data_IF_990226829826
#
_entry.id   IF_990226829826
#
_cell.length_a   1.000
_cell.length_b   1.000
_cell.length_c   1.000
_cell.angle_alpha   90.00
_cell.angle_beta   90.00
_cell.angle_gamma   90.00
#
_symmetry.space_group_name_H-M   'P 1'
#
loop_
_entity.id
_entity.type
_entity.pdbx_description
1 polymer ?
#
# COMPACT_ATOMS: atom_id res chain seq x y z
N UNK A 1 -33.18 35.00 -29.98
CA UNK A 1 -31.96 34.69 -29.45
C UNK A 1 -32.66 33.61 -28.42
N UNK A 2 -32.29 32.44 -28.48
CA UNK A 2 -32.52 30.94 -27.97
C UNK A 2 -32.90 31.03 -26.70
N UNK A 3 -33.19 30.06 -25.76
CA UNK A 3 -33.40 29.76 -24.61
C UNK A 3 -32.59 29.35 -23.89
N UNK A 4 -31.62 29.38 -24.06
CA UNK A 4 -29.63 29.47 -23.80
C UNK A 4 -29.32 30.51 -23.22
N UNK A 5 -29.64 31.54 -23.77
CA UNK A 5 -29.51 33.05 -23.99
C UNK A 5 -30.17 33.48 -22.31
N UNK A 6 -31.45 32.98 -22.04
CA UNK A 6 -31.78 33.37 -20.64
C UNK A 6 -31.88 32.30 -19.38
N UNK A 7 -31.15 31.14 -19.71
CA UNK A 7 -30.26 30.70 -19.00
C UNK A 7 -29.36 31.10 -18.52
N UNK A 8 -28.35 31.32 -18.94
CA UNK A 8 -27.17 31.92 -19.03
C UNK A 8 -27.09 33.18 -18.01
N UNK A 9 -28.44 34.16 -18.42
CA UNK A 9 -28.26 35.42 -17.92
C UNK A 9 -29.20 35.59 -17.01
N UNK A 10 -29.51 34.69 -16.37
CA UNK A 10 -30.47 34.44 -15.56
C UNK A 10 -29.94 34.89 -13.88
N UNK A 11 -30.13 35.54 -12.93
CA UNK A 11 -30.22 36.06 -11.71
C UNK A 11 -29.46 34.74 -10.48
N UNK A 12 -30.00 33.58 -11.59
CA UNK A 12 -29.49 32.32 -10.67
C UNK A 12 -28.76 31.48 -11.19
N UNK A 13 -28.44 31.38 -12.09
CA UNK A 13 -27.39 31.01 -13.01
C UNK A 13 -25.60 30.74 -12.49
N UNK A 14 -25.45 32.02 -11.59
CA UNK A 14 -23.92 32.63 -10.95
C UNK A 14 -24.07 31.27 -9.31
N UNK A 15 -25.83 31.33 -9.02
CA UNK A 15 -25.76 30.62 -7.76
C UNK A 15 -25.42 29.43 -7.94
N UNK A 16 -26.24 28.67 -9.46
CA UNK A 16 -26.28 27.27 -9.43
C UNK A 16 -24.99 26.68 -10.29
N UNK A 17 -23.72 27.90 -11.05
CA UNK A 17 -22.81 27.30 -10.91
C UNK A 17 -21.57 27.57 -9.91
N UNK A 18 -21.89 28.32 -8.92
CA UNK A 18 -21.62 28.23 -7.66
C UNK A 18 -21.86 26.82 -6.53
N UNK A 19 -22.91 26.65 -6.60
CA UNK A 19 -23.72 25.36 -5.82
C UNK A 19 -23.10 24.28 -6.51
N UNK A 20 -22.79 24.05 -7.81
CA UNK A 20 -22.25 23.17 -8.33
C UNK A 20 -20.71 22.80 -8.16
N UNK A 21 -20.17 23.80 -7.92
CA UNK A 21 -18.85 24.06 -8.04
C UNK A 21 -18.29 23.69 -6.13
N UNK A 22 -18.95 23.98 -5.32
CA UNK A 22 -18.91 24.25 -4.06
C UNK A 22 -19.36 22.22 -3.89
N UNK A 23 -20.06 21.61 -4.64
CA UNK A 23 -20.25 20.34 -4.37
C UNK A 23 -19.07 19.10 -5.23
N UNK A 24 -18.75 20.28 -6.02
CA UNK A 24 -17.40 19.21 -6.42
C UNK A 24 -16.21 19.46 -5.92
N UNK A 25 -15.90 20.43 -5.15
CA UNK A 25 -14.92 20.86 -4.33
C UNK A 25 -15.05 20.34 -2.84
N UNK A 26 -16.16 19.89 -2.37
CA UNK A 26 -16.56 19.56 -0.49
C UNK A 26 -16.48 17.51 -1.00
N UNK A 27 -16.11 17.22 -1.76
CA UNK A 27 -15.22 15.66 -1.80
C UNK A 27 -14.35 15.61 -2.27
N UNK A 28 -13.20 16.30 -1.58
CA UNK A 28 -12.27 15.76 -1.40
C UNK A 28 -12.08 14.80 -0.74
N UNK A 29 -11.96 13.48 -0.78
CA UNK A 29 -12.19 11.69 -0.45
C UNK A 29 -11.98 12.70 0.94
N UNK A 30 -12.70 11.99 2.64
CA UNK A 30 -11.98 11.93 3.51
C UNK A 30 -10.51 11.29 3.86
N UNK A 31 -9.51 11.68 4.22
CA UNK A 31 -7.93 11.13 4.18
C UNK A 31 -8.70 9.73 4.68
N UNK A 32 -8.80 8.57 4.00
CA UNK A 32 -8.59 6.88 4.24
C UNK A 32 -7.85 6.66 5.48
N UNK A 33 -8.58 6.61 6.49
CA UNK A 33 -7.95 7.07 7.73
C UNK A 33 -6.64 6.09 7.81
N UNK A 34 -5.06 6.90 7.92
CA UNK A 34 -4.12 6.41 7.36
C UNK A 34 -4.04 4.89 8.73
N UNK A 35 -3.63 3.72 8.34
CA UNK A 35 -3.40 2.94 9.15
C UNK A 35 -2.34 3.00 10.20
N UNK A 36 -2.77 2.38 11.29
CA UNK A 36 -1.79 3.54 12.16
C UNK A 36 -0.99 1.87 12.33
N UNK A 37 0.39 2.43 11.77
CA UNK A 37 1.54 1.33 11.08
C UNK A 37 2.02 1.85 12.54
N UNK A 38 3.10 0.71 13.05
CA UNK A 38 4.23 1.06 13.76
C UNK A 38 5.44 1.75 13.23
N UNK A 39 6.25 2.46 14.37
CA UNK A 39 7.55 3.29 13.79
C UNK A 39 8.27 2.38 12.77
N UNK A 40 9.05 3.05 11.67
CA UNK A 40 10.07 2.57 10.96
C UNK A 40 11.09 1.68 11.69
N UNK A 41 11.49 0.45 11.25
CA UNK A 41 11.73 -0.68 12.11
C UNK A 41 11.35 -1.45 12.44
N UNK A 42 10.16 -1.20 13.15
CA UNK A 42 9.67 -2.49 14.04
C UNK A 42 9.25 -3.71 13.29
N UNK A 43 9.83 -4.63 13.70
CA UNK A 43 9.57 -5.73 13.40
C UNK A 43 9.17 -6.76 14.18
N UNK A 44 8.51 -8.22 13.31
CA UNK A 44 7.80 -9.27 14.07
C UNK A 44 8.33 -10.63 13.26
N UNK A 45 8.66 -11.06 14.29
CA UNK A 45 8.94 -12.94 14.02
C UNK A 45 7.55 -13.69 14.18
N UNK A 46 7.14 -13.77 12.82
CA UNK A 46 5.75 -14.82 12.71
C UNK A 46 5.83 -15.86 13.73
N UNK A 47 4.78 -16.34 14.39
CA UNK A 47 4.79 -17.56 15.29
C UNK A 47 5.16 -18.98 14.53
N UNK A 48 4.58 -19.00 13.36
CA UNK A 48 4.60 -20.45 12.24
C UNK A 48 5.04 -19.43 10.67
N UNK A 49 5.93 -19.98 9.81
CA UNK A 49 5.87 -19.40 8.63
C UNK A 49 4.95 -19.33 7.97
N UNK A 50 4.84 -18.60 6.89
CA UNK A 50 3.58 -18.78 6.08
C UNK A 50 4.15 -18.70 4.48
N UNK A 51 3.39 -19.35 3.61
CA UNK A 51 3.52 -19.04 2.62
C UNK A 51 2.84 -17.82 1.96
N UNK A 52 3.74 -16.73 0.85
CA UNK A 52 3.14 -15.83 0.26
C UNK A 52 2.93 -15.83 -0.85
N UNK A 53 1.98 -15.38 -1.29
CA UNK A 53 2.10 -15.81 -3.14
C UNK A 53 1.78 -14.13 -3.80
N UNK A 54 2.75 -13.93 -4.68
CA UNK A 54 3.00 -12.61 -5.73
C UNK A 54 1.66 -12.48 -6.47
N UNK A 55 1.06 -11.50 -6.25
CA UNK A 55 -0.17 -11.00 -6.87
C UNK A 55 0.37 -10.08 -8.05
N UNK A 56 1.21 -9.10 -8.24
CA UNK A 56 1.33 -8.54 -8.52
C UNK A 56 2.34 -9.29 -10.21
N UNK A 57 2.24 -7.91 -11.08
CA UNK A 57 3.01 -8.67 -12.41
C UNK A 57 4.67 -9.33 -12.00
N UNK A 58 5.72 -8.03 -11.30
CA UNK A 58 6.50 -7.98 -10.76
C UNK A 58 6.94 -7.66 -9.15
N UNK A 59 7.21 -8.29 -8.55
CA UNK A 59 7.77 -8.30 -7.24
C UNK A 59 9.39 -8.38 -7.05
N UNK A 60 9.86 -7.07 -6.30
CA UNK A 60 10.95 -6.72 -6.05
C UNK A 60 11.59 -7.19 -4.93
N UNK A 61 12.81 -8.27 -4.71
CA UNK A 61 13.21 -8.36 -3.62
C UNK A 61 14.90 -7.75 -3.12
N UNK A 62 14.62 -7.48 -2.08
CA UNK A 62 15.72 -6.33 -1.85
C UNK A 62 16.22 -6.75 -0.26
N UNK A 63 17.69 -6.45 -0.23
CA UNK A 63 18.40 -6.78 0.93
C UNK A 63 17.53 -5.90 2.25
N UNK A 64 17.33 -4.63 1.92
CA UNK A 64 16.37 -3.75 2.96
C UNK A 64 15.27 -3.29 2.11
N UNK A 65 14.41 -3.13 3.64
CA UNK A 65 12.85 -2.46 2.80
C UNK A 65 12.80 -0.63 2.63
N UNK A 66 13.67 -1.46 1.68
CA UNK A 66 13.82 0.62 1.17
C UNK A 66 13.32 0.22 -0.51
N UNK A 67 12.95 1.33 -0.90
CA UNK A 67 12.42 1.11 -2.41
C UNK A 67 13.32 1.28 -3.41
N UNK A 68 14.58 2.14 -3.04
CA UNK A 68 15.23 2.41 -3.13
C UNK A 68 16.73 1.70 -3.49
N UNK A 69 16.38 0.75 -2.36
CA UNK A 69 17.76 -0.26 -2.49
C UNK A 69 18.08 -1.36 -3.54
N UNK A 70 19.66 -1.70 -3.65
CA UNK A 70 19.57 -2.76 -4.51
C UNK A 70 18.72 -3.91 -4.95
N UNK A 71 18.20 -4.24 -6.51
CA UNK A 71 17.61 -5.27 -6.74
C UNK A 71 17.82 -6.54 -6.53
N UNK A 72 17.89 -7.82 -5.72
CA UNK A 72 18.66 -8.86 -5.56
C UNK A 72 17.80 -9.73 -7.19
N UNK A 73 16.36 -9.86 -6.59
CA UNK A 73 15.46 -10.57 -7.16
C UNK A 73 14.19 -9.98 -8.07
N UNK A 74 13.57 -10.46 -8.47
CA UNK A 74 12.62 -10.12 -9.13
C UNK A 74 11.62 -10.93 -8.98
N UNK A 75 10.44 -11.58 -8.77
CA UNK A 75 9.19 -12.53 -8.72
C UNK A 75 8.46 -12.30 -9.57
N UNK A 76 7.58 -13.23 -10.24
CA UNK A 76 7.05 -12.84 -11.25
C UNK A 76 5.15 -13.35 -10.52
N UNK A 77 4.18 -12.95 -11.25
CA UNK A 77 2.90 -13.18 -10.65
C UNK A 77 2.14 -14.72 -10.48
N UNK A 78 2.40 -15.18 -8.96
CA UNK A 78 1.66 -16.57 -9.12
C UNK A 78 3.45 -17.44 -8.50
N UNK A 79 3.95 -16.37 -8.31
CA UNK A 79 5.12 -17.29 -7.64
C UNK A 79 4.96 -17.30 -6.23
N UNK A 80 5.87 -18.42 -5.12
CA UNK A 80 4.90 -18.38 -3.56
C UNK A 80 6.29 -18.58 -2.88
N UNK A 81 6.93 -17.88 -1.48
CA UNK A 81 7.76 -18.03 -1.44
C UNK A 81 7.45 -17.59 0.37
N UNK A 82 8.44 -18.41 1.19
CA UNK A 82 8.21 -18.99 2.64
C UNK A 82 8.70 -17.06 3.13
N UNK A 83 7.43 -16.74 4.12
CA UNK A 83 7.52 -15.47 5.43
C UNK A 83 7.87 -16.38 6.58
N UNK A 84 8.64 -15.53 7.07
CA UNK A 84 8.89 -15.47 8.75
C UNK A 84 8.41 -14.71 9.54
N UNK A 85 8.36 -13.88 8.77
CA UNK A 85 8.27 -11.94 9.72
C UNK A 85 8.28 -10.73 8.28
N UNK A 86 7.70 -9.47 9.42
CA UNK A 86 7.44 -8.68 9.17
C UNK A 86 8.40 -7.55 9.37
N UNK A 87 8.60 -6.47 8.47
CA UNK A 87 9.20 -5.34 9.05
C UNK A 87 8.70 -3.96 8.95
N UNK A 88 8.38 -3.15 9.43
CA UNK A 88 8.14 -1.47 8.82
C UNK A 88 9.44 -0.81 7.81
N UNK A 89 9.36 -0.59 7.02
CA UNK A 89 10.49 -0.06 5.91
C UNK A 89 9.67 1.07 5.57
N UNK A 90 10.14 1.52 4.13
CA UNK A 90 9.94 2.72 3.30
C UNK A 90 7.98 2.40 2.87
N UNK A 91 7.41 3.34 2.95
CA UNK A 91 5.90 2.84 1.85
C UNK A 91 6.20 3.26 0.50
N UNK A 92 5.77 2.30 0.33
CA UNK A 92 5.43 1.55 -1.54
C UNK A 92 3.97 2.23 -1.21
N UNK A 93 3.56 2.91 -2.24
CA UNK A 93 1.84 3.12 -2.28
C UNK A 93 1.08 3.17 -1.01
N UNK A 94 1.62 3.89 -0.30
CA UNK A 94 0.90 3.71 1.07
C UNK A 94 1.09 2.96 2.39
N UNK A 95 1.69 1.80 1.60
CA UNK A 95 1.91 0.41 2.46
C UNK A 95 3.46 0.50 2.86
N UNK A 96 3.31 0.60 4.06
CA UNK A 96 4.97 0.21 4.53
C UNK A 96 5.42 -0.92 5.13
N UNK A 97 4.46 -2.00 5.44
CA UNK A 97 5.00 -3.27 5.68
C UNK A 97 5.78 -4.33 4.82
N UNK A 98 6.98 -4.66 5.16
CA UNK A 98 7.48 -5.44 4.11
C UNK A 98 7.77 -6.97 5.13
N UNK A 99 7.44 -8.09 3.74
CA UNK A 99 7.78 -9.42 4.04
C UNK A 99 9.31 -9.83 4.55
N UNK A 100 9.63 -10.45 5.62
CA UNK A 100 10.78 -11.29 5.87
C UNK A 100 10.99 -12.33 5.33
N UNK A 101 12.01 -12.62 4.13
CA UNK A 101 12.20 -13.86 3.94
C UNK A 101 12.86 -14.89 4.85
N UNK A 102 12.92 -16.27 4.29
CA UNK A 102 14.18 -16.75 5.22
C UNK A 102 13.77 -17.67 6.70
N UNK A 103 14.08 -18.17 6.64
CA UNK A 103 14.65 -19.21 8.57
C UNK A 103 15.25 -18.08 9.01
N UNK A 104 14.38 -17.64 10.52
CA UNK A 104 15.29 -17.28 11.28
C UNK A 104 16.58 -17.23 11.35
N UNK A 105 17.21 -18.84 11.09
CA UNK A 105 18.32 -19.19 11.63
C UNK A 105 19.22 -19.18 10.42
N UNK A 106 18.73 -18.50 9.41
CA UNK A 106 19.60 -18.14 8.56
C UNK A 106 19.67 -16.47 8.26
N UNK A 107 19.98 -15.42 9.18
CA UNK A 107 19.92 -14.22 8.85
C UNK A 107 20.53 -13.50 7.89
N UNK A 108 21.61 -14.40 6.99
CA UNK A 108 22.08 -13.89 6.09
C UNK A 108 21.75 -14.12 4.41
N UNK A 109 20.73 -15.01 4.71
CA UNK A 109 19.47 -14.76 3.30
C UNK A 109 18.32 -14.63 4.08
N UNK A 110 17.92 -13.56 4.72
CA UNK A 110 16.64 -12.72 5.29
C UNK A 110 16.93 -11.32 3.93
N UNK A 111 15.48 -11.86 3.03
CA UNK A 111 15.20 -10.77 2.22
C UNK A 111 14.23 -10.12 2.06
N UNK A 112 14.08 -8.80 2.00
CA UNK A 112 12.62 -7.87 2.12
C UNK A 112 11.94 -7.53 1.05
N UNK A 113 10.70 -8.22 0.69
CA UNK A 113 9.64 -7.74 -0.10
C UNK A 113 8.63 -7.14 0.36
N UNK A 114 7.98 -6.21 -0.86
CA UNK A 114 6.74 -5.37 0.11
C UNK A 114 5.56 -6.52 0.03
N UNK A 115 5.01 -6.12 0.81
CA UNK A 115 3.74 -6.98 1.50
C UNK A 115 2.35 -6.70 0.03
N UNK A 116 2.44 -5.38 -0.20
CA UNK A 116 1.08 -5.32 -1.00
C UNK A 116 0.96 -5.80 -2.35
N UNK A 117 2.17 -6.15 -2.93
CA UNK A 117 2.26 -7.13 -4.01
C UNK A 117 2.10 -8.83 -3.50
N UNK A 118 1.08 -9.15 -2.42
CA UNK A 118 1.09 -10.52 -1.91
C UNK A 118 -0.38 -10.38 -1.80
N UNK A 119 -1.13 -11.90 -1.84
CA UNK A 119 -2.10 -12.29 -1.20
C UNK A 119 -2.25 -11.58 0.47
N UNK A 120 -1.49 -11.74 0.68
CA UNK A 120 -1.01 -11.34 2.32
C UNK A 120 -0.60 -9.36 2.51
N UNK A 121 -1.64 -8.54 1.88
CA UNK A 121 -0.96 -7.31 2.13
C UNK A 121 -1.44 -6.59 3.19
N UNK A 122 -0.75 -5.41 3.60
CA UNK A 122 -0.81 -3.97 4.67
C UNK A 122 -0.89 -4.70 5.70
N UNK A 123 -2.11 -4.06 6.55
CA UNK A 123 -2.41 -4.32 8.08
C UNK A 123 -2.90 -5.89 8.59
N UNK A 124 -3.14 -6.85 7.48
CA UNK A 124 -3.11 -7.75 7.50
C UNK A 124 -2.17 -8.88 8.36
N UNK A 125 -0.79 -8.37 7.90
CA UNK A 125 0.24 -8.84 8.15
C UNK A 125 0.44 -8.40 9.64
N UNK A 126 0.20 -7.44 10.08
CA UNK A 126 0.33 -7.26 11.61
C UNK A 126 -0.28 -7.98 12.62
N UNK A 127 -1.58 -7.78 12.24
CA UNK A 127 -2.35 -9.11 13.33
C UNK A 127 -2.04 -10.45 12.99
N UNK A 128 -0.96 -10.91 12.68
CA UNK A 128 -0.44 -12.18 12.44
C UNK A 128 0.08 -12.55 13.92
N UNK A 129 -0.30 -13.42 14.45
CA UNK A 129 0.54 -14.02 15.85
C UNK A 129 2.39 -13.80 15.31
N UNK A 130 2.76 -13.26 16.84
CA UNK A 130 4.67 -12.86 16.27
C UNK A 130 4.79 -13.87 17.85
N UNK A 131 6.49 -14.26 17.69
CA UNK A 131 7.37 -14.66 18.79
C UNK A 131 7.63 -13.45 19.73
#
# INVERSE_FOLDING_TARGET
LGADARVINGPDFAARVAAGVVAALGEAAEPDPTPDYPPFGTAGDLAQPRLARVTIPALHVRKYAEAGQELIATLTQGSEFPVSGWIIGEAVDGNPVWWITGQPDQAAARWRMWSGGTDLAGTQVLALPVR
#
